data_IF_805726311384
#
_entry.id   IF_805726311384
#
_cell.length_a   1.000
_cell.length_b   1.000
_cell.length_c   1.000
_cell.angle_alpha   90.00
_cell.angle_beta   90.00
_cell.angle_gamma   90.00
#
_symmetry.space_group_name_H-M   'P 1'
#
loop_
_entity.id
_entity.type
_entity.pdbx_description
1 polymer ?
#
# COMPACT_ATOMS: atom_id res chain seq x y z
N UNK A 1 42.51 41.04 -23.84
CA UNK A 1 41.67 40.47 -24.53
C UNK A 1 41.78 39.33 -25.16
N UNK A 2 41.72 37.87 -24.57
CA UNK A 2 40.88 36.37 -24.88
C UNK A 2 39.70 36.28 -23.73
N UNK A 3 38.50 36.59 -23.78
CA UNK A 3 37.46 35.96 -23.04
C UNK A 3 37.02 34.39 -23.39
N UNK A 4 37.50 33.93 -22.08
CA UNK A 4 37.01 33.05 -22.06
C UNK A 4 35.78 32.04 -21.84
N UNK A 5 34.87 32.40 -22.52
CA UNK A 5 33.28 32.05 -22.86
C UNK A 5 33.08 30.65 -21.90
N UNK A 6 31.99 30.55 -21.90
CA UNK A 6 31.34 29.90 -20.25
C UNK A 6 30.98 28.35 -20.98
N UNK A 7 31.04 27.41 -20.68
CA UNK A 7 30.40 25.97 -21.18
C UNK A 7 29.31 25.51 -19.83
N UNK A 8 28.53 26.45 -19.98
CA UNK A 8 27.43 26.02 -18.93
C UNK A 8 25.90 25.74 -19.62
N UNK A 9 26.23 25.25 -20.72
CA UNK A 9 24.81 24.92 -21.53
C UNK A 9 24.42 23.22 -21.45
N UNK A 10 25.34 22.52 -21.23
CA UNK A 10 25.54 20.97 -20.99
C UNK A 10 24.37 20.64 -20.27
N UNK A 11 24.75 21.00 -18.81
CA UNK A 11 24.35 20.39 -17.09
C UNK A 11 22.77 20.81 -17.60
N UNK A 12 22.52 21.68 -18.14
CA UNK A 12 21.10 22.64 -17.58
C UNK A 12 19.99 21.29 -18.66
N UNK A 13 20.27 21.36 -19.56
CA UNK A 13 19.85 20.14 -20.85
C UNK A 13 19.34 18.56 -20.46
N UNK A 14 20.44 18.31 -18.93
CA UNK A 14 20.04 17.45 -18.68
C UNK A 14 19.12 17.12 -17.49
N UNK A 15 19.32 17.97 -16.74
CA UNK A 15 18.89 18.56 -15.77
C UNK A 15 17.07 18.52 -15.80
N UNK A 16 17.02 18.97 -16.45
CA UNK A 16 15.75 19.91 -17.16
C UNK A 16 14.85 18.86 -17.90
N UNK A 17 15.82 17.43 -18.36
CA UNK A 17 14.92 16.90 -18.53
C UNK A 17 14.40 15.40 -17.85
N UNK A 18 14.94 15.50 -16.54
CA UNK A 18 14.69 14.41 -15.27
C UNK A 18 13.38 14.52 -14.64
N UNK A 19 11.94 14.01 -15.11
CA UNK A 19 10.76 13.53 -14.88
C UNK A 19 9.61 14.40 -15.64
N UNK A 20 10.33 14.98 -16.79
CA UNK A 20 8.93 14.95 -17.67
C UNK A 20 8.63 13.66 -18.72
N UNK A 21 7.63 13.39 -18.47
CA UNK A 21 6.84 12.68 -19.36
C UNK A 21 6.69 12.44 -20.98
N UNK A 22 7.39 11.78 -21.94
CA UNK A 22 7.31 11.41 -23.39
C UNK A 22 6.15 11.99 -23.80
N UNK A 23 6.78 12.34 -25.25
CA UNK A 23 5.66 13.56 -26.06
C UNK A 23 4.66 12.62 -26.62
N UNK A 24 3.32 13.07 -26.48
CA UNK A 24 2.35 11.92 -26.66
C UNK A 24 1.01 12.19 -25.73
N UNK A 25 0.18 11.28 -25.90
CA UNK A 25 -1.04 11.44 -25.07
C UNK A 25 -0.69 11.33 -23.45
N UNK A 26 0.28 11.04 -22.83
CA UNK A 26 0.52 10.80 -21.81
C UNK A 26 1.16 12.11 -20.83
N UNK A 27 1.66 13.14 -22.11
CA UNK A 27 2.55 14.32 -21.80
C UNK A 27 1.01 15.51 -21.56
N UNK A 28 -0.07 14.75 -22.22
CA UNK A 28 -1.00 15.43 -21.99
C UNK A 28 -1.97 15.35 -21.20
N UNK A 29 -1.85 14.08 -20.57
CA UNK A 29 -2.57 13.45 -19.48
C UNK A 29 -1.65 12.64 -18.12
N UNK A 30 -0.84 13.57 -17.38
CA UNK A 30 0.30 13.24 -16.92
C UNK A 30 -0.04 12.48 -15.80
N UNK A 31 -1.11 12.51 -15.06
CA UNK A 31 -1.91 12.02 -14.15
C UNK A 31 -2.21 10.05 -14.32
N UNK A 32 -2.63 9.72 -15.65
CA UNK A 32 -2.82 8.45 -16.23
C UNK A 32 -1.21 7.48 -15.65
N UNK A 33 -0.47 7.91 -15.88
CA UNK A 33 1.19 7.15 -16.05
C UNK A 33 1.09 6.70 -14.26
N UNK A 34 0.84 7.48 -13.27
CA UNK A 34 0.61 7.16 -11.80
C UNK A 34 -0.69 6.99 -11.36
N UNK A 35 -1.70 7.08 -11.21
CA UNK A 35 -2.87 6.74 -10.97
C UNK A 35 -3.79 6.11 -11.52
N UNK A 36 -3.66 5.65 -13.12
CA UNK A 36 -4.27 4.87 -13.45
C UNK A 36 -4.51 3.29 -13.10
N UNK A 37 -2.97 2.56 -12.98
CA UNK A 37 -2.78 1.14 -12.37
C UNK A 37 -3.73 1.13 -10.91
N UNK A 38 -3.04 2.13 -10.16
CA UNK A 38 -3.55 2.38 -8.62
C UNK A 38 -4.79 2.07 -9.02
N UNK A 39 -5.74 2.91 -9.41
CA UNK A 39 -7.45 3.27 -9.83
C UNK A 39 -7.63 1.63 -9.78
N UNK A 40 -7.13 0.96 -11.35
CA UNK A 40 -8.16 -0.18 -11.42
C UNK A 40 -7.63 -1.07 -10.49
N UNK A 41 -6.75 -1.31 -9.53
CA UNK A 41 -6.13 -1.93 -8.52
C UNK A 41 -7.02 -1.92 -7.42
N UNK A 42 -7.05 -0.55 -7.08
CA UNK A 42 -8.19 -0.60 -6.16
C UNK A 42 -9.91 -0.47 -6.56
N UNK A 43 -10.41 -0.13 -7.70
CA UNK A 43 -11.58 -0.55 -8.05
C UNK A 43 -11.99 -1.79 -8.01
N UNK A 44 -10.42 -2.58 -8.84
CA UNK A 44 -11.10 -4.46 -8.38
C UNK A 44 -11.04 -4.96 -7.32
N UNK A 45 -10.09 -4.46 -6.39
CA UNK A 45 -10.10 -4.75 -5.05
C UNK A 45 -11.44 -4.53 -4.33
N UNK A 46 -12.07 -3.46 -4.69
CA UNK A 46 -13.64 -3.48 -3.50
C UNK A 46 -14.45 -4.46 -4.11
N UNK A 47 -14.12 -5.45 -5.26
CA UNK A 47 -15.00 -6.83 -5.49
C UNK A 47 -14.54 -7.97 -5.02
N UNK A 48 -13.47 -7.41 -4.50
CA UNK A 48 -12.85 -9.33 -3.75
C UNK A 48 -14.03 -9.77 -2.31
N UNK A 49 -14.34 -10.64 -2.56
CA UNK A 49 -15.47 -11.32 -1.48
C UNK A 49 -14.27 -12.10 -0.17
N UNK A 50 -14.87 -11.13 0.68
CA UNK A 50 -14.71 -11.36 2.38
C UNK A 50 -14.71 -12.70 2.73
N UNK A 51 -13.43 -13.39 3.36
CA UNK A 51 -13.69 -14.86 3.67
C UNK A 51 -14.92 -14.76 5.12
N UNK A 52 -16.03 -15.56 5.10
CA UNK A 52 -16.99 -15.65 6.10
C UNK A 52 -16.44 -15.42 7.35
N UNK A 53 -17.25 -14.48 8.15
CA UNK A 53 -16.65 -14.39 9.32
C UNK A 53 -16.59 -15.52 10.39
N UNK A 54 -15.88 -16.06 11.01
CA UNK A 54 -15.75 -16.86 11.69
C UNK A 54 -16.31 -16.33 13.00
N UNK A 55 -17.32 -16.51 13.61
CA UNK A 55 -17.68 -15.91 15.21
C UNK A 55 -17.06 -16.49 15.81
N UNK A 56 -16.13 -15.30 15.68
CA UNK A 56 -15.04 -15.45 17.40
C UNK A 56 -15.23 -14.23 18.15
N UNK A 57 -16.28 -14.67 19.03
CA UNK A 57 -16.58 -13.23 20.25
C UNK A 57 -16.65 -11.84 19.75
N UNK A 58 -16.79 -11.14 19.09
CA UNK A 58 -17.69 -10.24 19.10
C UNK A 58 -18.86 -10.21 19.83
N UNK A 59 -19.22 -9.22 21.10
CA UNK A 59 -20.34 -9.30 21.59
C UNK A 59 -21.15 -9.50 20.56
N UNK A 60 -22.68 -10.24 21.37
CA UNK A 60 -23.45 -10.38 19.95
C UNK A 60 -24.41 -9.49 19.77
N UNK A 61 -24.59 -8.20 20.47
CA UNK A 61 -24.36 -6.86 20.43
C UNK A 61 -23.93 -5.57 19.66
N UNK A 62 -22.57 -6.02 19.34
CA UNK A 62 -21.81 -5.67 18.15
C UNK A 62 -21.90 -6.34 17.17
N UNK A 63 -22.13 -7.29 17.12
CA UNK A 63 -21.76 -8.40 15.96
C UNK A 63 -23.41 -8.37 15.54
N UNK A 64 -24.48 -8.05 16.16
CA UNK A 64 -25.82 -7.68 15.80
C UNK A 64 -25.51 -6.19 14.83
N UNK A 65 -25.00 -5.22 15.21
CA UNK A 65 -25.13 -4.29 14.58
C UNK A 65 -24.46 -3.90 13.57
N UNK A 66 -22.78 -4.66 13.45
CA UNK A 66 -22.54 -4.86 12.37
C UNK A 66 -23.24 -5.66 11.13
N UNK A 67 -24.05 -6.83 11.97
CA UNK A 67 -24.70 -7.03 10.41
C UNK A 67 -25.65 -6.11 10.15
N UNK A 68 -26.82 -5.51 10.98
CA UNK A 68 -27.69 -4.67 10.87
C UNK A 68 -26.84 -3.44 9.60
N UNK A 69 -25.31 -3.01 10.02
CA UNK A 69 -24.81 -2.10 9.31
C UNK A 69 -24.13 -2.92 8.14
N UNK A 70 -23.89 -4.17 8.04
CA UNK A 70 -23.54 -4.72 6.71
C UNK A 70 -24.95 -4.99 5.81
N UNK A 71 -26.02 -5.74 6.31
CA UNK A 71 -26.94 -6.07 5.73
C UNK A 71 -27.67 -4.59 5.06
N UNK A 72 -28.16 -3.44 5.62
CA UNK A 72 -28.51 -2.40 5.16
C UNK A 72 -27.24 -1.69 4.28
N UNK A 73 -26.36 -1.92 4.13
CA UNK A 73 -25.38 -1.99 2.85
C UNK A 73 -25.21 -2.84 2.01
N UNK A 74 -26.11 -3.58 2.27
CA UNK A 74 -25.95 -5.09 0.76
C UNK A 74 -27.22 -5.37 0.10
N UNK A 75 -28.51 -4.18 1.08
CA UNK A 75 -29.77 -4.12 0.11
C UNK A 75 -29.56 -2.99 -0.94
N UNK A 76 -28.12 -2.30 -0.52
CA UNK A 76 -28.19 -1.30 -1.89
C UNK A 76 -26.88 -1.27 -2.20
N UNK A 77 -26.23 -2.53 -2.09
CA UNK A 77 -24.84 -2.70 -3.08
C UNK A 77 -24.90 -2.20 -4.22
N UNK A 78 -24.31 -1.62 -4.81
CA UNK A 78 -24.34 -1.53 -6.68
C UNK A 78 -24.13 -2.90 -7.25
N UNK A 79 -23.59 -3.78 -6.69
CA UNK A 79 -23.61 -5.25 -7.25
C UNK A 79 -23.44 -6.55 -6.09
N UNK A 80 -24.02 -7.38 -7.31
CA UNK A 80 -24.75 -8.51 -5.60
C UNK A 80 -23.38 -9.22 -5.45
N UNK A 81 -23.52 -9.32 -4.07
CA UNK A 81 -22.65 -10.27 -2.80
C UNK A 81 -22.19 -11.17 -3.57
N UNK A 82 -20.55 -11.28 -4.41
CA UNK A 82 -19.74 -12.32 -5.13
C UNK A 82 -19.57 -13.65 -3.55
N UNK A 83 -19.51 -14.92 -3.90
CA UNK A 83 -19.10 -16.27 -3.13
C UNK A 83 -18.10 -16.51 -3.09
N UNK A 84 -17.14 -16.78 -1.65
CA UNK A 84 -15.71 -16.67 -1.46
C UNK A 84 -15.19 -17.27 -2.38
N UNK A 85 -15.78 -18.51 -2.87
CA UNK A 85 -15.34 -19.17 -3.78
C UNK A 85 -14.68 -18.90 -5.16
N UNK A 86 -15.31 -17.72 -5.53
CA UNK A 86 -14.45 -16.67 -6.50
C UNK A 86 -13.16 -15.81 -6.31
N UNK A 87 -13.00 -15.57 -5.17
CA UNK A 87 -11.84 -14.61 -4.67
C UNK A 87 -10.83 -14.86 -5.83
N UNK A 88 -10.01 -16.36 -5.95
CA UNK A 88 -8.93 -16.18 -6.86
C UNK A 88 -9.27 -15.54 -8.19
N UNK A 89 -10.46 -16.34 -8.58
CA UNK A 89 -10.99 -15.46 -10.25
C UNK A 89 -10.78 -14.19 -9.82
N UNK A 90 -11.37 -13.65 -9.17
CA UNK A 90 -11.73 -12.09 -9.17
C UNK A 90 -9.86 -11.13 -8.45
N UNK A 91 -9.31 -11.80 -7.67
CA UNK A 91 -7.80 -11.46 -7.43
C UNK A 91 -7.18 -11.60 -8.75
N UNK A 92 -7.35 -12.77 -9.58
CA UNK A 92 -6.51 -12.71 -11.38
C UNK A 92 -6.98 -11.86 -11.82
N UNK A 93 -8.43 -11.60 -12.05
CA UNK A 93 -8.91 -10.45 -12.67
C UNK A 93 -8.38 -9.05 -12.82
N UNK A 94 -8.29 -9.03 -10.98
CA UNK A 94 -7.20 -7.71 -10.60
C UNK A 94 -5.75 -7.28 -11.05
N UNK A 95 -5.21 -8.39 -11.03
CA UNK A 95 -3.85 -8.75 -11.63
C UNK A 95 -3.64 -8.36 -12.68
N UNK A 96 -4.19 -9.09 -13.60
CA UNK A 96 -4.53 -9.12 -14.62
C UNK A 96 -4.91 -7.87 -15.51
N UNK A 97 -6.01 -7.26 -15.10
CA UNK A 97 -6.29 -6.05 -15.49
C UNK A 97 -5.32 -5.01 -15.17
N UNK A 98 -4.69 -4.65 -13.92
CA UNK A 98 -3.62 -3.75 -13.54
C UNK A 98 -2.29 -3.83 -14.34
N UNK A 99 -2.25 -5.11 -14.87
CA UNK A 99 -0.88 -5.34 -15.61
C UNK A 99 -1.31 -4.75 -16.91
N UNK A 100 -2.43 -4.91 -17.70
CA UNK A 100 -2.57 -4.12 -18.73
C UNK A 100 -2.30 -2.37 -18.45
N UNK A 101 -2.83 -1.99 -17.25
CA UNK A 101 -2.47 -0.57 -17.51
C UNK A 101 -1.46 -0.43 -17.34
N UNK A 102 -0.64 -1.14 -16.52
CA UNK A 102 0.81 -0.70 -16.47
C UNK A 102 1.65 -1.17 -17.97
N UNK A 103 1.20 -1.49 -18.76
CA UNK A 103 2.09 -1.85 -20.64
C UNK A 103 1.16 -0.70 -21.14
N UNK A 104 0.10 -0.18 -20.76
CA UNK A 104 -0.58 0.87 -21.48
C UNK A 104 0.38 2.00 -21.07
N UNK A 105 0.51 2.23 -20.22
CA UNK A 105 1.74 3.83 -18.88
C UNK A 105 2.72 3.28 -19.25
N UNK A 106 3.61 1.88 -19.41
CA UNK A 106 4.79 1.34 -19.57
C UNK A 106 5.77 3.23 -20.37
N UNK A 107 5.53 3.69 -21.24
CA UNK A 107 6.28 4.29 -21.94
C UNK A 107 6.24 6.13 -20.76
N UNK A 108 5.58 5.94 -19.75
CA UNK A 108 5.29 7.01 -18.53
C UNK A 108 6.47 6.38 -17.64
N UNK A 109 6.45 5.13 -17.58
CA UNK A 109 7.28 4.20 -16.73
C UNK A 109 9.00 4.61 -17.45
N UNK A 110 9.09 4.74 -18.15
CA UNK A 110 10.34 4.22 -18.96
C UNK A 110 11.13 5.47 -18.90
N UNK A 111 10.33 7.12 -18.60
CA UNK A 111 10.86 8.42 -18.36
C UNK A 111 11.88 8.37 -17.07
N UNK A 112 11.32 7.61 -16.29
CA UNK A 112 12.22 7.44 -15.28
C UNK A 112 13.65 6.35 -15.57
N UNK A 113 15.03 6.77 -15.17
CA UNK A 113 15.84 5.82 -15.31
C UNK A 113 16.06 4.58 -14.58
N UNK A 114 15.74 3.37 -15.20
CA UNK A 114 15.54 1.83 -14.17
C UNK A 114 17.36 1.93 -13.94
N UNK A 115 17.43 2.32 -12.80
CA UNK A 115 18.37 2.44 -11.72
C UNK A 115 18.07 1.77 -10.36
N UNK A 116 19.01 0.41 -9.92
CA UNK A 116 18.51 -0.35 -8.98
C UNK A 116 19.80 -0.16 -8.00
N UNK A 117 20.13 0.94 -7.17
CA UNK A 117 21.26 0.44 -6.18
C UNK A 117 21.30 -0.48 -5.25
N UNK A 118 22.33 -0.79 -5.06
CA UNK A 118 22.71 -1.64 -3.73
C UNK A 118 22.02 -0.93 -1.91
N UNK A 119 21.96 0.10 -2.25
CA UNK A 119 21.35 0.59 -1.16
C UNK A 119 19.31 0.10 -0.69
N UNK A 120 18.83 0.45 -2.05
CA UNK A 120 17.59 0.01 -2.00
C UNK A 120 17.17 -1.75 -1.42
N UNK A 121 18.03 -2.52 -1.93
CA UNK A 121 18.32 -3.83 -1.55
C UNK A 121 18.52 -4.13 -0.08
N UNK A 122 19.32 -3.40 0.70
CA UNK A 122 19.42 -3.03 2.10
C UNK A 122 18.31 -2.56 2.70
N UNK A 123 18.02 -1.09 2.19
CA UNK A 123 16.45 -0.74 2.78
C UNK A 123 15.40 -1.86 2.99
N UNK A 124 15.42 -2.66 1.91
CA UNK A 124 14.20 -3.75 1.57
C UNK A 124 14.62 -4.65 2.93
N UNK A 125 15.58 -5.39 2.74
CA UNK A 125 16.25 -6.28 3.80
C UNK A 125 15.91 -5.97 5.23
N UNK A 126 16.25 -4.71 5.45
CA UNK A 126 16.41 -4.17 6.91
C UNK A 126 14.80 -3.94 6.83
N UNK A 127 14.16 -3.43 6.20
CA UNK A 127 12.30 -3.54 6.05
C UNK A 127 11.94 -3.72 6.77
N UNK A 128 12.06 -4.84 6.11
CA UNK A 128 10.78 -6.23 6.73
C UNK A 128 11.71 -6.72 7.68
N UNK A 129 13.21 -6.97 8.44
CA UNK A 129 12.97 -7.29 9.49
C UNK A 129 12.14 -6.47 10.96
N UNK A 130 12.26 -5.41 10.44
CA UNK A 130 11.61 -4.13 11.48
C UNK A 130 10.18 -4.15 11.20
N UNK A 131 9.23 -4.70 10.06
CA UNK A 131 7.67 -4.68 10.02
C UNK A 131 8.04 -6.05 10.63
N UNK A 132 8.24 -6.67 10.50
CA UNK A 132 8.16 -8.51 11.48
C UNK A 132 8.57 -7.97 12.97
N UNK A 133 9.23 -7.79 12.95
CA UNK A 133 9.58 -7.16 14.18
C UNK A 133 8.88 -6.33 15.11
N UNK A 134 8.18 -5.55 14.62
CA UNK A 134 7.47 -4.31 15.56
C UNK A 134 5.77 -4.82 15.41
N UNK A 135 5.54 -5.52 14.23
CA UNK A 135 4.32 -6.56 14.12
C UNK A 135 4.40 -7.41 15.26
N UNK A 136 5.41 -8.13 15.80
CA UNK A 136 5.44 -9.51 16.59
C UNK A 136 5.35 -8.72 18.21
N UNK A 137 5.84 -7.33 18.65
CA UNK A 137 5.41 -6.46 19.70
C UNK A 137 4.18 -5.92 19.96
N UNK A 138 3.56 -6.05 19.19
CA UNK A 138 1.85 -5.79 19.25
C UNK A 138 2.31 -4.51 20.08
N UNK A 139 3.13 -3.68 19.84
CA UNK A 139 2.82 -1.80 20.44
C UNK A 139 1.33 -1.08 20.43
N UNK A 140 0.83 -1.34 19.38
CA UNK A 140 -0.12 -0.62 18.78
C UNK A 140 -1.47 -0.71 19.95
N UNK A 141 -2.12 -2.51 20.38
CA UNK A 141 -2.54 -2.56 21.53
C UNK A 141 -1.87 -1.60 22.84
N UNK A 142 -0.77 -1.82 22.95
CA UNK A 142 -0.63 -1.78 24.51
C UNK A 142 -0.49 0.03 24.50
N UNK A 143 -0.04 0.73 23.22
CA UNK A 143 -0.18 1.84 23.34
C UNK A 143 -1.67 2.82 23.06
N UNK A 144 -2.40 2.14 22.37
CA UNK A 144 -3.22 3.28 21.69
C UNK A 144 -4.64 2.04 22.52
N UNK A 145 -4.61 1.17 23.59
CA UNK A 145 -5.59 0.83 24.11
C UNK A 145 -5.73 1.66 25.69
N UNK A 146 -4.69 1.77 26.22
CA UNK A 146 -4.88 2.95 27.22
C UNK A 146 -5.31 4.73 27.28
N UNK A 147 -5.10 4.50 26.07
CA UNK A 147 -5.59 6.56 25.38
C UNK A 147 -6.92 6.54 25.10
N UNK A 148 -7.18 5.29 24.14
CA UNK A 148 -8.72 4.77 23.73
C UNK A 148 -9.62 4.78 25.09
N UNK A 149 -8.95 3.89 26.15
CA UNK A 149 -9.61 4.00 27.72
C UNK A 149 -9.74 5.28 28.47
N UNK A 150 -8.86 5.96 28.14
CA UNK A 150 -8.66 7.13 28.95
C UNK A 150 -9.71 8.38 28.29
N UNK A 151 -9.87 8.03 27.23
CA UNK A 151 -10.62 9.30 26.29
C UNK A 151 -12.06 8.58 26.83
N UNK A 152 -12.31 7.42 26.32
CA UNK A 152 -14.01 7.09 26.84
C UNK A 152 -14.29 7.31 28.19
N UNK A 153 -12.99 7.54 29.04
CA UNK A 153 -13.83 7.91 30.29
C UNK A 153 -13.87 9.02 30.38
N UNK A 154 -14.02 9.82 29.39
CA UNK A 154 -14.17 11.61 29.69
C UNK A 154 -15.39 11.81 29.15
N UNK A 155 -16.07 10.58 28.56
CA UNK A 155 -17.53 10.77 27.74
C UNK A 155 -18.69 10.71 28.69
N UNK A 156 -19.48 11.05 28.91
CA UNK A 156 -20.70 10.70 29.63
C UNK A 156 -21.19 9.59 28.89
N UNK A 157 -20.91 8.53 29.50
CA UNK A 157 -21.55 6.80 28.59
C UNK A 157 -21.87 6.40 29.51
N UNK A 158 -23.33 5.99 29.97
CA UNK A 158 -23.86 4.66 30.08
C UNK A 158 -23.39 3.39 29.71
N UNK A 159 -22.33 2.82 30.02
CA UNK A 159 -22.01 2.03 30.43
C UNK A 159 -22.25 0.60 31.36
N UNK A 160 -22.80 -0.51 30.38
CA UNK A 160 -22.81 -2.43 30.91
C UNK A 160 -22.08 -2.38 32.04
N UNK A 161 -22.11 -3.15 32.79
CA UNK A 161 -21.14 -4.24 34.00
C UNK A 161 -20.01 -4.71 33.62
N UNK A 162 -19.77 -4.88 32.35
CA UNK A 162 -19.05 -5.68 31.87
C UNK A 162 -18.17 -4.54 30.56
N UNK A 163 -18.84 -3.25 29.98
CA UNK A 163 -18.19 -2.68 29.10
C UNK A 163 -16.84 -1.69 29.39
N UNK A 164 -16.46 -1.50 28.63
CA UNK A 164 -14.68 -0.73 28.58
C UNK A 164 -14.71 0.40 28.14
N UNK A 165 -15.18 1.80 29.10
CA UNK A 165 -15.07 2.70 28.12
C UNK A 165 -14.16 3.13 27.10
N UNK A 166 -14.71 3.30 25.76
CA UNK A 166 -13.94 3.17 24.41
C UNK A 166 -14.68 4.18 23.65
N UNK A 167 -13.12 5.09 22.76
CA UNK A 167 -14.14 6.23 21.54
C UNK A 167 -14.12 5.05 20.63
N UNK A 168 -13.66 3.53 20.65
CA UNK A 168 -13.65 2.86 19.52
C UNK A 168 -11.97 3.45 18.57
N UNK A 169 -11.16 3.93 18.90
CA UNK A 169 -9.91 4.42 18.26
C UNK A 169 -9.06 2.82 18.08
N UNK A 170 -9.16 1.83 18.65
CA UNK A 170 -8.88 0.48 18.30
C UNK A 170 -9.28 0.22 16.69
N UNK A 171 -11.05 0.21 17.34
CA UNK A 171 -11.48 -0.40 15.93
C UNK A 171 -11.41 0.68 14.87
N UNK A 172 -10.95 1.95 14.80
CA UNK A 172 -10.94 2.72 13.78
C UNK A 172 -9.55 2.04 12.92
N UNK A 173 -8.20 2.58 14.02
CA UNK A 173 -7.08 2.19 14.06
C UNK A 173 -6.57 0.63 13.19
N UNK A 174 -7.40 -0.61 13.90
CA UNK A 174 -7.15 -1.85 13.60
C UNK A 174 -6.45 -2.53 14.72
N UNK A 175 -6.89 -3.40 15.09
CA UNK A 175 -6.81 -4.79 15.92
C UNK A 175 -5.28 -5.33 15.51
N UNK A 176 -5.31 -5.43 13.95
CA UNK A 176 -3.73 -5.73 13.46
C UNK A 176 -4.69 -7.09 12.55
N UNK A 177 -6.05 -7.53 12.78
CA UNK A 177 -6.24 -8.79 12.27
C UNK A 177 -6.96 -8.52 10.97
N UNK A 178 -6.10 -9.06 9.87
CA UNK A 178 -6.28 -9.49 8.26
C UNK A 178 -7.16 -10.71 7.68
N UNK A 179 -7.53 -10.69 7.25
CA UNK A 179 -8.42 -11.70 6.78
C UNK A 179 -7.42 -12.36 5.78
N UNK A 180 -6.56 -13.94 6.52
CA UNK A 180 -6.02 -14.45 5.55
C UNK A 180 -6.75 -15.27 4.78
N UNK A 181 -6.02 -15.61 3.37
CA UNK A 181 -6.44 -16.20 2.58
C UNK A 181 -5.38 -17.52 2.43
N UNK A 182 -5.07 -18.95 2.51
CA UNK A 182 -4.00 -20.11 2.41
C UNK A 182 -4.79 -20.67 1.04
N UNK A 183 -4.00 -20.26 -0.24
CA UNK A 183 -3.88 -21.03 -1.85
C UNK A 183 -4.38 -22.82 -1.12
N UNK A 184 -2.96 -23.11 -0.28
CA UNK A 184 -3.17 -24.47 -0.94
C UNK A 184 -3.74 -25.25 0.19
N UNK A 185 -4.89 -24.73 1.18
CA UNK A 185 -5.48 -25.37 1.98
C UNK A 185 -7.04 -24.75 1.47
N UNK A 186 -7.45 -24.07 0.93
CA UNK A 186 -8.75 -23.84 0.06
C UNK A 186 -9.12 -24.21 -1.23
N UNK A 187 -7.90 -24.14 -2.01
CA UNK A 187 -8.02 -24.79 -3.28
C UNK A 187 -7.05 -26.51 -3.54
N UNK A 188 -7.30 -26.70 -2.13
CA UNK A 188 -6.47 -28.26 -2.15
C UNK A 188 -7.14 -29.69 -3.24
N UNK A 189 -7.99 -29.17 -3.13
CA UNK A 189 -8.88 -30.02 -4.39
C UNK A 189 -8.23 -29.60 -5.99
N UNK A 190 -8.21 -28.29 -6.27
CA UNK A 190 -7.87 -27.93 -7.14
C UNK A 190 -6.61 -28.04 -8.01
N UNK A 191 -5.64 -28.97 -7.11
CA UNK A 191 -4.39 -29.83 -7.15
C UNK A 191 -3.71 -28.57 -7.72
N UNK A 192 -2.84 -28.57 -9.30
CA UNK A 192 -1.84 -27.55 -9.46
C UNK A 192 -2.18 -26.15 -9.62
N UNK A 193 -3.40 -25.88 -9.57
CA UNK A 193 -4.03 -25.04 -9.81
C UNK A 193 -3.90 -23.74 -8.16
N UNK A 194 -3.80 -24.28 -7.05
CA UNK A 194 -3.36 -23.90 -5.96
C UNK A 194 -1.71 -23.09 -5.97
N UNK A 195 -1.31 -23.74 -6.38
CA UNK A 195 0.37 -23.28 -6.65
C UNK A 195 -0.11 -22.31 -8.09
N UNK A 196 -0.67 -22.01 -8.86
CA UNK A 196 -0.66 -21.02 -9.59
C UNK A 196 -1.36 -19.89 -9.00
N UNK A 197 -2.34 -19.91 -8.37
CA UNK A 197 -2.95 -18.86 -7.80
C UNK A 197 -1.98 -18.30 -6.28
N UNK A 198 -1.06 -18.67 -5.47
CA UNK A 198 -0.09 -19.04 -4.73
C UNK A 198 0.74 -17.98 -5.38
N UNK A 199 1.29 -18.50 -6.82
CA UNK A 199 2.16 -17.47 -7.60
C UNK A 199 1.90 -16.18 -8.12
N UNK A 200 0.35 -16.59 -8.38
CA UNK A 200 -0.26 -15.28 -9.09
C UNK A 200 -0.24 -14.30 -7.69
N UNK A 201 -0.37 -14.41 -6.85
CA UNK A 201 -0.59 -13.79 -5.19
C UNK A 201 0.52 -13.03 -5.25
N UNK A 202 1.83 -14.21 -4.86
CA UNK A 202 3.26 -13.79 -4.70
C UNK A 202 3.97 -12.45 -5.75
N UNK A 203 3.61 -12.99 -7.13
CA UNK A 203 3.84 -12.04 -7.96
C UNK A 203 3.11 -11.10 -8.12
N UNK A 204 1.94 -10.49 -7.91
CA UNK A 204 0.92 -9.23 -7.37
C UNK A 204 1.53 -8.40 -6.54
N UNK A 205 2.08 -9.33 -5.13
CA UNK A 205 2.61 -8.73 -3.95
C UNK A 205 4.09 -8.17 -4.31
N UNK A 206 4.83 -8.96 -4.82
CA UNK A 206 6.44 -8.27 -5.06
C UNK A 206 6.70 -7.56 -6.21
N UNK A 207 5.96 -7.80 -7.30
CA UNK A 207 5.85 -6.87 -8.94
C UNK A 207 5.36 -5.94 -8.81
N UNK A 208 3.78 -5.74 -8.92
CA UNK A 208 2.92 -5.04 -9.19
C UNK A 208 2.67 -4.52 -8.13
N UNK A 209 2.78 -4.49 -6.59
CA UNK A 209 2.00 -3.70 -6.26
C UNK A 209 3.27 -2.47 -5.43
N UNK A 210 4.78 -2.73 -5.49
CA UNK A 210 5.03 -2.15 -5.83
C UNK A 210 5.57 -0.82 -6.59
N UNK A 211 5.37 -1.08 -7.71
CA UNK A 211 5.43 -0.44 -8.99
C UNK A 211 4.45 0.50 -8.88
N UNK A 212 2.77 -0.12 -8.69
CA UNK A 212 1.70 0.67 -8.75
C UNK A 212 1.59 1.82 -7.56
N UNK A 213 2.11 1.58 -6.40
CA UNK A 213 2.43 1.90 -5.10
C UNK A 213 2.82 3.32 -5.28
N UNK A 214 4.65 2.68 -5.45
CA UNK A 214 5.56 4.16 -5.65
C UNK A 214 5.46 4.98 -6.53
N UNK A 215 4.59 4.79 -7.78
CA UNK A 215 4.31 5.64 -8.73
C UNK A 215 2.83 6.54 -7.84
N UNK A 216 1.95 5.98 -7.25
CA UNK A 216 0.83 6.63 -6.85
C UNK A 216 1.52 7.49 -5.94
N UNK A 217 2.15 6.90 -4.56
CA UNK A 217 2.47 7.53 -3.79
C UNK A 217 3.74 8.91 -3.79
N UNK A 218 4.74 8.29 -4.50
CA UNK A 218 5.99 8.88 -4.76
C UNK A 218 5.85 9.83 -5.92
N UNK A 219 5.40 9.26 -6.96
CA UNK A 219 5.71 9.90 -8.15
C UNK A 219 4.69 10.95 -8.41
N UNK A 220 3.25 10.52 -7.54
CA UNK A 220 2.38 11.56 -7.58
C UNK A 220 2.05 12.50 -6.36
N UNK A 221 1.57 11.31 -5.45
CA UNK A 221 0.93 12.53 -4.24
C UNK A 221 2.12 13.39 -3.50
N UNK A 222 2.97 12.86 -3.24
CA UNK A 222 3.94 13.45 -2.55
C UNK A 222 4.31 14.95 -3.17
N UNK A 223 4.62 14.46 -4.48
CA UNK A 223 4.60 15.73 -5.35
C UNK A 223 3.64 16.68 -5.89
N UNK A 224 2.46 16.22 -6.11
CA UNK A 224 1.15 16.93 -5.96
C UNK A 224 1.07 17.98 -4.50
N UNK A 225 1.20 17.47 -3.67
CA UNK A 225 1.22 18.25 -2.22
C UNK A 225 2.65 19.58 -1.88
N UNK A 226 3.38 19.34 -2.99
CA UNK A 226 4.43 20.27 -2.90
C UNK A 226 3.61 21.62 -4.39
N UNK A 227 3.31 20.94 -5.18
CA UNK A 227 2.76 21.67 -6.36
C UNK A 227 1.60 21.00 -7.22
N UNK A 228 1.03 21.50 -7.94
CA UNK A 228 -0.59 21.18 -8.49
C UNK A 228 -0.13 20.73 -9.76
N UNK A 229 0.91 21.37 -10.21
CA UNK A 229 1.76 20.83 -11.51
C UNK A 229 2.55 20.33 -11.40
N UNK A 230 2.28 19.23 -9.95
CA UNK A 230 3.65 18.44 -9.95
C UNK A 230 4.40 17.79 -10.84
N UNK A 231 4.12 17.33 -12.07
CA UNK A 231 4.55 16.68 -13.03
C UNK A 231 5.85 17.31 -13.40
N UNK A 232 6.04 18.58 -13.41
CA UNK A 232 7.32 19.46 -13.25
C UNK A 232 7.80 19.46 -11.77
N UNK A 233 7.72 18.95 -10.36
CA UNK A 233 8.46 18.96 -9.35
C UNK A 233 9.37 17.75 -9.89
N UNK A 234 10.81 18.32 -9.32
CA UNK A 234 11.65 16.84 -9.65
C UNK A 234 11.41 15.70 -9.01
N UNK A 235 11.59 14.47 -8.75
CA UNK A 235 11.63 13.62 -8.22
C UNK A 235 12.49 13.44 -6.77
N UNK A 236 11.66 13.45 -5.75
CA UNK A 236 13.26 13.81 -4.88
C UNK A 236 13.10 15.05 -3.86
N UNK A 237 12.68 15.91 -4.66
CA UNK A 237 12.61 17.52 -4.41
C UNK A 237 10.88 16.98 -3.49
N UNK A 238 11.05 17.79 -1.67
CA UNK A 238 10.01 17.68 -1.06
C UNK A 238 10.23 18.63 0.03
N UNK A 239 8.75 19.19 0.46
CA UNK A 239 8.66 20.16 1.63
C UNK A 239 8.41 18.87 3.02
N UNK A 240 8.04 19.85 3.81
CA UNK A 240 7.71 19.10 5.21
C UNK A 240 6.39 18.57 5.01
N UNK A 241 5.09 19.38 4.35
CA UNK A 241 3.93 18.40 4.04
C UNK A 241 4.11 17.00 3.33
N UNK A 242 4.66 17.35 2.11
CA UNK A 242 5.39 16.02 1.16
C UNK A 242 5.43 14.65 2.27
N UNK A 243 6.87 15.28 3.35
CA UNK A 243 7.28 14.33 4.03
C UNK A 243 6.19 13.46 5.20
N UNK A 244 5.12 14.06 5.71
CA UNK A 244 4.37 13.95 6.32
C UNK A 244 3.13 13.36 5.95
N UNK A 245 2.89 13.57 4.67
CA UNK A 245 1.65 12.92 3.46
C UNK A 245 2.22 11.85 2.99
N UNK A 246 3.16 11.88 2.53
CA UNK A 246 4.31 10.41 2.09
C UNK A 246 4.74 9.32 2.95
N UNK A 247 4.01 9.68 4.22
CA UNK A 247 4.38 8.90 5.59
C UNK A 247 3.22 8.55 6.59
N UNK A 248 2.53 9.83 7.11
CA UNK A 248 0.97 9.56 7.68
C UNK A 248 -0.26 8.74 6.78
N UNK A 249 -0.15 9.19 5.63
CA UNK A 249 -1.47 8.45 4.56
C UNK A 249 -1.36 7.44 4.56
N UNK A 250 -0.15 6.78 3.93
CA UNK A 250 0.16 5.35 3.79
C UNK A 250 -0.07 4.69 5.18
N UNK A 251 0.47 5.22 6.57
CA UNK A 251 0.18 4.62 7.54
C UNK A 251 -1.40 4.48 7.92
N UNK A 252 -1.93 4.95 7.51
CA UNK A 252 -3.37 5.00 7.99
C UNK A 252 -4.35 4.20 7.20
N UNK A 253 -3.32 3.76 5.86
CA UNK A 253 -3.38 3.05 5.20
C UNK A 253 -3.62 1.41 5.55
N UNK A 254 -2.87 1.20 6.83
CA UNK A 254 -2.30 -0.25 7.30
C UNK A 254 -2.68 -0.26 8.80
N UNK A 255 -4.01 0.05 9.20
CA UNK A 255 -4.33 -0.14 10.60
C UNK A 255 -4.18 -1.50 11.19
N UNK A 256 -3.70 -1.46 12.96
CA UNK A 256 -2.89 -2.59 12.89
C UNK A 256 -1.25 -2.81 13.06
N UNK A 257 -0.91 -1.92 12.09
CA UNK A 257 0.39 -2.16 12.23
C UNK A 257 1.31 -0.73 11.81
N UNK A 258 0.28 0.67 12.36
CA UNK A 258 0.85 1.90 12.35
C UNK A 258 2.29 2.05 12.29
N UNK A 259 2.60 1.41 13.84
CA UNK A 259 4.27 2.02 13.75
C UNK A 259 5.54 0.92 12.79
N UNK A 260 4.75 0.21 12.62
CA UNK A 260 5.46 -0.74 11.51
C UNK A 260 5.98 0.01 9.92
N UNK A 261 4.53 0.67 9.75
CA UNK A 261 4.08 1.26 8.51
C UNK A 261 4.71 2.75 8.83
N UNK A 262 4.87 3.41 9.91
CA UNK A 262 5.34 4.76 10.23
C UNK A 262 7.15 4.37 9.91
N UNK A 263 7.74 3.62 10.35
CA UNK A 263 9.26 3.54 10.67
C UNK A 263 9.39 3.22 8.75
N UNK A 264 8.75 1.70 8.17
CA UNK A 264 9.42 1.63 6.55
C UNK A 264 8.87 3.13 5.58
N UNK A 265 8.00 3.38 5.42
CA UNK A 265 7.09 4.89 5.64
C UNK A 265 7.99 5.81 5.54
N UNK A 266 8.56 6.28 6.47
CA UNK A 266 10.11 7.01 6.38
C UNK A 266 11.12 6.68 6.44
N UNK A 267 11.40 5.22 6.05
CA UNK A 267 12.58 4.68 5.07
C UNK A 267 13.04 4.86 3.97
N UNK A 268 11.83 4.34 3.33
CA UNK A 268 11.60 5.35 1.57
C UNK A 268 11.10 6.27 1.29
N UNK A 269 11.07 7.28 2.05
CA UNK A 269 11.15 8.73 2.43
C UNK A 269 12.33 9.05 1.91
N UNK A 270 13.23 8.07 3.18
CA UNK A 270 14.36 8.71 3.09
C UNK A 270 14.90 8.11 2.10
N UNK A 271 14.79 7.07 1.40
CA UNK A 271 15.86 6.66 0.24
C UNK A 271 15.28 7.59 -1.51
N UNK A 272 13.92 7.73 -1.21
CA UNK A 272 13.62 8.81 -2.00
C UNK A 272 14.62 10.24 -2.70
N UNK A 273 14.63 10.71 -1.25
CA UNK A 273 15.08 11.85 -1.39
C UNK A 273 16.60 11.62 -1.45
N UNK A 274 17.35 10.89 -1.06
CA UNK A 274 18.82 10.29 -1.12
C UNK A 274 19.34 9.86 -2.09
N UNK A 275 18.19 9.36 -2.95
CA UNK A 275 18.71 8.66 -4.04
C UNK A 275 18.38 9.34 -5.78
N UNK A 276 16.97 10.08 -5.58
CA UNK A 276 16.24 10.86 -6.36
C UNK A 276 15.77 10.37 -7.35
N UNK A 277 15.32 8.95 -7.09
CA UNK A 277 15.74 7.55 -8.11
C UNK A 277 14.20 6.59 -7.56
N UNK A 278 13.24 6.79 -8.28
CA UNK A 278 11.77 5.84 -8.25
C UNK A 278 12.05 4.23 -8.24
N UNK A 279 12.80 4.01 -9.36
CA UNK A 279 13.15 2.70 -9.31
C UNK A 279 14.02 1.98 -7.92
N UNK A 280 14.45 3.10 -7.64
CA UNK A 280 15.14 2.41 -5.62
C UNK A 280 14.11 2.11 -4.48
N UNK A 281 13.00 2.84 -4.50
CA UNK A 281 12.03 2.98 -3.72
C UNK A 281 10.80 1.43 -4.44
N UNK A 282 10.93 1.37 -6.04
CA UNK A 282 9.84 0.13 -6.10
C UNK A 282 10.88 -1.06 -5.54
N UNK A 283 12.61 -0.97 -5.92
CA UNK A 283 12.80 -2.45 -5.69
C UNK A 283 13.27 -2.74 -4.05
N UNK A 284 13.32 -1.27 -3.38
CA UNK A 284 13.66 -1.63 -1.70
C UNK A 284 11.98 -2.40 -1.34
N UNK A 285 10.44 -1.80 -1.77
CA UNK A 285 9.50 -2.02 -1.46
C UNK A 285 9.32 -3.84 -2.41
N UNK A 286 9.76 -3.86 -3.75
CA UNK A 286 9.77 -5.48 -4.11
C UNK A 286 10.56 -6.33 -3.05
N UNK A 287 11.49 -5.99 -3.03
CA UNK A 287 12.47 -6.59 -1.99
C UNK A 287 11.72 -6.70 -0.48
N UNK A 288 11.43 -6.00 0.42
CA UNK A 288 10.79 -6.35 1.39
C UNK A 288 9.06 -7.08 0.89
N UNK A 289 8.62 -6.95 -0.18
CA UNK A 289 7.10 -7.82 -0.34
C UNK A 289 7.57 -9.23 -0.30
N UNK A 290 8.68 -9.15 -1.36
CA UNK A 290 9.35 -10.86 -1.33
C UNK A 290 10.11 -11.61 -0.34
N UNK A 291 10.33 -10.87 0.78
CA UNK A 291 11.03 -11.57 1.96
C UNK A 291 9.67 -11.44 2.65
N UNK A 292 8.84 -10.70 2.89
CA UNK A 292 7.65 -10.89 3.52
C UNK A 292 6.72 -11.96 3.13
N UNK A 293 6.58 -12.29 1.47
CA UNK A 293 5.27 -13.25 1.33
C UNK A 293 6.66 -14.57 1.31
N UNK A 294 8.04 -14.61 0.96
CA UNK A 294 8.46 -15.96 1.58
C UNK A 294 8.76 -16.38 2.99
N UNK A 295 8.14 -15.34 4.47
CA UNK A 295 8.00 -15.50 5.32
C UNK A 295 7.17 -16.00 5.51
N UNK A 296 5.71 -15.61 4.93
CA UNK A 296 4.57 -16.08 4.83
C UNK A 296 4.58 -17.76 4.84
N UNK A 297 4.66 -17.74 3.38
CA UNK A 297 4.84 -19.22 3.30
C UNK A 297 5.69 -20.03 3.93
N UNK A 298 6.32 -19.49 4.55
CA UNK A 298 7.23 -20.60 5.52
C UNK A 298 6.65 -20.93 6.99
N UNK A 299 6.23 -19.55 7.31
CA UNK A 299 5.44 -19.30 9.08
C UNK A 299 4.30 -20.16 9.04
N UNK A 300 3.30 -19.90 7.95
CA UNK A 300 1.68 -20.11 7.68
C UNK A 300 1.12 -18.83 8.34
N UNK A 301 2.24 -17.67 8.76
CA UNK A 301 1.33 -16.62 9.23
C UNK A 301 0.62 -15.83 7.52
N UNK A 302 -0.47 -16.31 7.54
CA UNK A 302 -0.91 -15.91 5.88
C UNK A 302 -1.86 -14.50 6.13
N UNK A 303 -2.11 -14.34 7.42
CA UNK A 303 -2.60 -12.63 7.48
C UNK A 303 -1.74 -11.77 6.85
N UNK A 304 -0.06 -11.93 6.76
CA UNK A 304 0.78 -10.84 6.25
C UNK A 304 0.99 -10.68 4.79
N UNK A 305 -0.15 -11.31 4.01
CA UNK A 305 0.11 -11.63 2.27
C UNK A 305 -0.91 -11.19 1.96
#
# INVERSE_FOLDING_TARGET
MVEAAANSGDSASVESRAGQLPAGWLSRWPWVTFLLPMIVYMLMGTLEPKPPQVAEKVDEATAEFERQIAESFDEEGLLPAIRYEHYPLIYTAKIVLTLVTMVLVWPGYGSFPLKVSCMSVVVGVVGVVLWIGLCRLQLEPKLIGPVDRFLGGLLPMELGPEEEPTIGLMGILGTGERSAFNPLEELREAGVWAYVFLAIRFAGLALVVPVIEEFFLRGFLMRYVVHENWWLVPFGAVNRTAVIAGTAIPMLMHPGELLAALVWFSMVTWLMVRTRNIWDCVAAHAVTNFLLGAYVVASGEWQLM
#
